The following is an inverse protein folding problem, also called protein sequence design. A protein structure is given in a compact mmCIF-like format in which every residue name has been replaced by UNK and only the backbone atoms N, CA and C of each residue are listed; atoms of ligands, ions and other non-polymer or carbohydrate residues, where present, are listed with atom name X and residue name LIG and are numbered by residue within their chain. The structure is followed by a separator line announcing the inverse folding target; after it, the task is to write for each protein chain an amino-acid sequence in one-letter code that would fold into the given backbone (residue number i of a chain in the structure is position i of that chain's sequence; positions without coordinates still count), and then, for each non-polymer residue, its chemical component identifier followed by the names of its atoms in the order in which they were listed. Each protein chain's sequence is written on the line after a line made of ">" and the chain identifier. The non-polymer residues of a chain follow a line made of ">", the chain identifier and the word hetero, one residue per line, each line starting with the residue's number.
data_IF_190646445710
#
_entry.id   IF_190646445710
#
_cell.length_a   1.000
_cell.length_b   1.000
_cell.length_c   1.000
_cell.angle_alpha   90.00
_cell.angle_beta   90.00
_cell.angle_gamma   90.00
#
_symmetry.space_group_name_H-M   'P 1'
#
loop_
_entity.id
_entity.type
_entity.pdbx_description
1 polymer ?
#
# COMPACT_ATOMS: atom_id res chain seq x y z
N UNK A 1 4.81 12.10 17.65
CA UNK A 1 5.44 11.70 16.82
C UNK A 1 5.28 10.30 16.22
N UNK A 2 6.41 9.98 15.00
CA UNK A 2 6.39 8.73 14.60
C UNK A 2 6.77 8.23 15.92
N UNK A 3 7.76 8.38 16.20
CA UNK A 3 8.47 7.74 17.86
C UNK A 3 7.60 7.22 18.90
N UNK A 4 6.66 8.47 19.25
CA UNK A 4 5.81 8.22 20.43
C UNK A 4 4.74 7.05 19.82
N UNK A 5 4.27 6.95 18.19
CA UNK A 5 3.22 5.89 17.90
C UNK A 5 3.99 4.53 17.50
N UNK A 6 4.97 4.35 17.74
CA UNK A 6 5.98 3.17 17.96
C UNK A 6 6.24 2.78 18.74
N UNK A 7 6.28 3.42 20.27
CA UNK A 7 6.27 3.28 21.39
C UNK A 7 5.33 2.51 21.97
N UNK A 8 4.41 3.17 21.26
CA UNK A 8 2.46 2.77 21.56
C UNK A 8 2.25 1.24 21.33
N UNK A 9 2.66 1.24 19.96
CA UNK A 9 2.03 0.41 19.13
C UNK A 9 2.92 -0.84 19.03
N UNK A 10 4.55 -1.02 19.54
CA UNK A 10 5.18 -2.36 19.34
C UNK A 10 4.95 -3.31 20.69
N UNK A 11 4.60 -2.42 22.03
CA UNK A 11 3.88 -4.08 22.89
C UNK A 11 2.43 -3.86 22.34
N UNK A 12 1.88 -3.33 21.99
CA UNK A 12 0.26 -4.00 21.70
C UNK A 12 0.44 -5.10 20.42
N UNK A 13 1.65 -4.94 19.57
CA UNK A 13 2.11 -6.32 18.87
C UNK A 13 2.29 -7.02 19.07
N UNK A 14 2.95 -7.09 19.97
CA UNK A 14 3.88 -8.12 20.96
C UNK A 14 2.70 -9.19 21.80
N UNK A 15 1.69 -8.59 22.28
CA UNK A 15 0.83 -9.08 23.32
C UNK A 15 -0.17 -9.67 21.98
N UNK A 16 -0.69 -9.39 20.87
CA UNK A 16 -1.17 -9.59 19.61
C UNK A 16 -0.74 -10.67 19.34
N UNK A 17 0.39 -11.02 19.27
CA UNK A 17 1.26 -11.69 18.66
C UNK A 17 1.11 -13.30 19.22
N UNK A 18 1.31 -13.01 20.90
CA UNK A 18 1.72 -14.14 21.86
C UNK A 18 -0.10 -14.49 22.01
N UNK A 19 -1.15 -14.02 21.95
CA UNK A 19 -2.49 -14.41 21.76
C UNK A 19 -2.51 -14.95 20.83
N UNK A 20 -2.02 -14.73 19.58
CA UNK A 20 -2.73 -15.19 18.50
C UNK A 20 -1.60 -16.68 18.39
N UNK A 21 -0.54 -16.85 18.99
CA UNK A 21 0.20 -18.04 19.35
C UNK A 21 -0.17 -19.27 20.00
N UNK A 22 -0.88 -18.30 20.94
CA UNK A 22 -1.96 -19.45 22.15
C UNK A 22 -3.38 -19.93 21.37
N UNK A 23 -3.57 -19.25 20.44
CA UNK A 23 -4.71 -19.30 19.97
C UNK A 23 -4.48 -20.70 19.02
N UNK A 24 -3.32 -20.32 18.12
CA UNK A 24 -3.21 -21.46 17.03
C UNK A 24 -2.55 -22.79 17.72
N UNK A 25 -1.70 -22.82 19.13
CA UNK A 25 -2.16 -24.17 19.08
C UNK A 25 -3.73 -24.77 19.46
N UNK A 26 -4.60 -24.85 19.90
CA UNK A 26 -5.70 -25.09 19.99
C UNK A 26 -6.67 -25.31 18.90
N UNK A 27 -6.37 -24.08 17.83
CA UNK A 27 -7.23 -24.17 16.47
C UNK A 27 -6.69 -24.60 15.82
N UNK A 28 -7.72 -25.67 14.75
CA UNK A 28 -7.74 -26.02 13.35
C UNK A 28 -7.10 -24.96 12.54
N UNK A 29 -6.27 -25.92 11.93
CA UNK A 29 -4.71 -25.74 11.53
C UNK A 29 -5.33 -24.59 10.08
N UNK A 30 -6.36 -24.86 9.55
CA UNK A 30 -7.18 -24.01 8.36
C UNK A 30 -7.82 -22.59 9.01
N UNK A 31 -7.52 -22.15 10.25
CA UNK A 31 -8.47 -21.39 10.85
C UNK A 31 -7.39 -20.13 10.38
N UNK A 32 -6.70 -19.55 10.62
CA UNK A 32 -5.24 -18.80 10.38
C UNK A 32 -4.44 -19.15 9.36
N UNK A 33 -4.81 -19.92 8.69
CA UNK A 33 -4.70 -20.18 6.98
C UNK A 33 -4.90 -19.03 6.30
N UNK A 34 -3.69 -17.38 6.00
CA UNK A 34 -3.81 -16.45 5.45
C UNK A 34 -3.81 -16.44 3.60
N UNK A 35 -3.76 -17.92 2.76
CA UNK A 35 -3.97 -17.94 1.71
C UNK A 35 -5.35 -18.49 1.88
N UNK A 36 -6.30 -18.96 2.87
CA UNK A 36 -7.65 -19.22 2.68
C UNK A 36 -8.86 -18.51 2.04
N UNK A 37 -9.11 -18.11 0.83
CA UNK A 37 -10.26 -17.30 0.58
C UNK A 37 -11.79 -17.87 0.93
N UNK A 38 -11.60 -19.23 1.38
CA UNK A 38 -13.22 -19.88 0.89
C UNK A 38 -14.03 -19.33 1.72
N UNK A 39 -13.87 -18.45 2.87
CA UNK A 39 -14.65 -17.81 3.66
C UNK A 39 -14.59 -15.91 3.74
N UNK A 40 -13.60 -16.03 2.40
CA UNK A 40 -13.51 -14.31 2.44
C UNK A 40 -15.02 -13.86 1.29
N UNK A 41 -15.95 -12.78 2.07
CA UNK A 41 -17.01 -12.22 1.11
C UNK A 41 -16.74 -10.97 0.86
N UNK A 42 -15.40 -10.54 -0.10
CA UNK A 42 -14.93 -9.34 0.04
C UNK A 42 -13.79 -9.32 -0.64
N UNK A 43 -13.77 -8.48 -2.00
CA UNK A 43 -12.81 -8.74 -3.58
C UNK A 43 -11.45 -8.93 -2.31
N UNK A 44 -10.52 -9.73 -3.36
CA UNK A 44 -9.10 -9.70 -2.11
C UNK A 44 -8.34 -9.19 -3.17
N UNK A 45 -7.24 -8.29 -3.11
CA UNK A 45 -6.04 -8.07 -3.96
C UNK A 45 -4.97 -8.87 -3.18
N UNK A 46 -4.43 -9.47 -4.26
CA UNK A 46 -2.76 -9.94 -3.99
C UNK A 46 -1.77 -9.01 -4.42
N UNK A 47 -0.58 -8.61 -3.64
CA UNK A 47 0.36 -7.70 -3.43
C UNK A 47 1.66 -8.44 -3.48
N UNK A 48 2.36 -8.61 -4.19
CA UNK A 48 3.57 -8.95 -4.26
C UNK A 48 4.61 -8.37 -4.12
N UNK A 49 5.31 -7.98 -2.51
CA UNK A 49 6.26 -6.87 -1.81
C UNK A 49 7.60 -7.64 -2.04
N UNK A 50 8.81 -6.80 -2.66
CA UNK A 50 9.69 -7.36 -2.72
C UNK A 50 10.74 -5.72 -1.55
N UNK A 51 12.10 -6.26 -1.39
CA UNK A 51 12.53 -5.57 -0.48
C UNK A 51 13.56 -5.10 -1.49
N UNK A 52 13.65 -3.67 -2.28
CA UNK A 52 14.64 -3.48 -2.56
C UNK A 52 15.44 -1.97 -1.88
N UNK A 53 16.54 -2.84 -2.35
CA UNK A 53 17.83 -1.39 -1.71
C UNK A 53 17.28 0.14 -2.24
N UNK A 54 16.72 0.93 -1.93
CA UNK A 54 16.99 2.68 -2.41
C UNK A 54 18.17 2.91 -2.66
N UNK A 55 18.90 3.18 -3.72
CA UNK A 55 19.84 4.20 -3.95
C UNK A 55 19.37 5.50 -3.02
N UNK A 56 19.81 5.81 -2.17
CA UNK A 56 20.42 7.24 -1.31
C UNK A 56 19.75 8.30 -2.69
N UNK A 57 18.61 8.52 -2.46
CA UNK A 57 18.09 9.49 -2.89
C UNK A 57 18.69 11.03 -2.17
N UNK A 58 19.61 11.99 -2.90
CA UNK A 58 20.11 13.02 -2.70
C UNK A 58 19.13 14.27 -2.73
N UNK A 59 17.68 13.84 -1.77
CA UNK A 59 16.84 14.52 -1.89
C UNK A 59 17.43 15.28 -0.10
N UNK A 60 17.95 16.88 -0.14
CA UNK A 60 18.43 16.89 1.20
C UNK A 60 17.55 16.91 2.21
N UNK A 61 18.07 16.10 3.51
CA UNK A 61 17.10 16.09 4.62
C UNK A 61 16.88 17.07 5.20
N UNK A 62 17.56 18.44 4.33
CA UNK A 62 17.44 19.93 5.72
C UNK A 62 16.10 20.20 5.34
N UNK A 63 15.14 19.82 4.75
CA UNK A 63 13.62 20.46 4.42
C UNK A 63 12.69 19.85 5.05
N UNK A 64 12.61 19.56 6.32
CA UNK A 64 11.81 18.82 7.05
C UNK A 64 11.21 20.41 7.77
N UNK A 65 11.49 21.45 7.20
CA UNK A 65 10.77 22.70 8.03
C UNK A 65 9.06 22.98 7.70
N UNK A 66 8.51 22.30 8.41
CA UNK A 66 7.30 23.05 7.89
C UNK A 66 7.23 24.65 8.04
N UNK A 67 7.32 25.02 7.12
CA UNK A 67 7.15 26.52 6.99
C UNK A 67 6.30 27.11 5.72
N UNK A 68 5.14 26.60 5.94
CA UNK A 68 3.79 27.68 5.04
C UNK A 68 4.23 28.36 3.80
N UNK A 69 4.24 28.10 2.83
CA UNK A 69 3.86 28.52 1.62
C UNK A 69 2.17 27.87 1.17
N UNK A 70 1.68 29.34 1.75
CA UNK A 70 0.07 29.13 1.68
C UNK A 70 -0.19 29.20 -0.07
N UNK A 71 -1.69 28.43 0.06
CA UNK A 71 -2.38 28.69 -1.17
C UNK A 71 -2.27 27.37 -2.39
N UNK A 72 -2.76 26.11 -1.82
CA UNK A 72 -3.16 24.77 -2.36
C UNK A 72 -4.47 24.48 -0.80
N UNK A 73 -5.68 24.80 -1.55
CA UNK A 73 -6.90 24.02 -0.52
C UNK A 73 -6.77 22.63 -1.68
N UNK A 74 -5.56 21.95 -0.98
CA UNK A 74 -6.04 20.35 -1.52
C UNK A 74 -6.47 19.38 0.03
N UNK A 75 -8.07 19.82 -0.04
CA UNK A 75 -8.83 19.21 0.64
C UNK A 75 -8.34 17.47 0.15
N UNK A 76 -7.44 16.93 0.94
CA UNK A 76 -7.15 15.76 0.95
C UNK A 76 -8.64 14.73 1.47
N UNK A 77 -9.38 15.38 0.59
CA UNK A 77 -11.04 14.23 0.69
C UNK A 77 -10.64 12.75 0.65
N UNK A 78 -11.11 11.92 1.50
CA UNK A 78 -10.97 10.60 1.73
C UNK A 78 -12.27 10.36 1.08
N UNK A 79 -12.36 11.26 -0.12
CA UNK A 79 -13.95 9.97 -0.77
C UNK A 79 -13.36 9.51 -2.02
N UNK A 80 -14.54 9.11 -2.04
CA UNK A 80 -14.66 7.88 -3.81
C UNK A 80 -13.78 8.13 -4.74
N UNK A 81 -12.62 7.90 -5.24
CA UNK A 81 -11.57 7.98 -6.60
C UNK A 81 -12.94 7.95 -7.18
N UNK A 82 -13.25 8.76 -8.61
CA UNK A 82 -14.08 8.42 -9.43
C UNK A 82 -13.27 9.28 -10.77
N UNK A 83 -13.27 9.09 -12.06
CA UNK A 83 -12.72 9.51 -12.89
C UNK A 83 -12.02 11.18 -13.10
N UNK A 84 -12.96 11.59 -12.32
CA UNK A 84 -13.02 13.17 -12.74
C UNK A 84 -12.05 13.62 -11.78
N UNK A 85 -11.51 12.61 -10.55
CA UNK A 85 -10.97 13.07 -9.11
C UNK A 85 -9.16 12.28 -9.61
N UNK A 86 -9.04 11.20 -10.37
CA UNK A 86 -7.75 10.69 -10.84
C UNK A 86 -6.63 11.84 -11.27
N UNK A 87 -5.65 11.97 -10.34
CA UNK A 87 -4.46 13.00 -11.22
C UNK A 87 -3.73 12.22 -11.56
N UNK A 88 -3.26 12.26 -13.30
CA UNK A 88 -1.96 11.55 -13.94
C UNK A 88 -0.85 12.66 -13.92
N UNK A 89 0.56 11.71 -13.77
CA UNK A 89 1.46 12.66 -13.74
C UNK A 89 1.53 13.51 -14.87
N UNK A 90 2.09 14.68 -14.93
CA UNK A 90 2.15 15.67 -15.94
C UNK A 90 3.01 14.84 -17.32
N UNK A 91 2.81 14.02 -18.14
CA UNK A 91 3.29 14.26 -19.27
C UNK A 91 4.46 14.52 -19.80
N UNK A 92 5.65 14.12 -19.00
CA UNK A 92 6.98 14.22 -19.77
C UNK A 92 7.50 13.56 -21.12
N UNK A 93 6.69 14.95 -22.29
CA UNK A 93 7.17 14.45 -23.60
C UNK A 93 6.92 12.94 -24.33
N UNK A 94 6.61 11.73 -23.55
CA UNK A 94 6.42 10.85 -24.01
C UNK A 94 5.17 10.32 -23.81
N UNK A 95 4.05 9.41 -24.54
CA UNK A 95 3.57 8.95 -24.36
C UNK A 95 3.71 7.36 -24.44
N UNK A 96 2.40 6.58 -23.93
CA UNK A 96 2.88 5.29 -23.72
C UNK A 96 2.15 5.45 -25.56
N UNK A 97 2.57 3.93 -25.82
CA UNK A 97 2.18 3.71 -27.05
C UNK A 97 1.45 2.26 -26.72
N UNK A 98 0.23 2.28 -26.95
CA UNK A 98 -0.89 0.84 -27.00
C UNK A 98 -1.12 0.69 -28.57
N UNK A 99 -0.24 -0.60 -28.31
CA UNK A 99 -0.45 -1.02 -29.49
C UNK A 99 -1.79 -2.32 -29.36
N UNK A 100 -2.14 -2.69 -30.44
CA UNK A 100 -3.54 -3.94 -30.43
C UNK A 100 -2.75 -4.97 -31.40
N UNK A 101 -2.31 -6.29 -30.60
CA UNK A 101 -1.76 -7.68 -31.49
C UNK A 101 -2.78 -8.38 -32.09
N UNK A 102 -3.15 -8.31 -32.98
CA UNK A 102 -3.92 -9.35 -33.75
C UNK A 102 -3.46 -10.86 -33.42
N UNK A 103 -4.06 -11.45 -32.62
CA UNK A 103 -4.03 -13.10 -32.30
C UNK A 103 -4.10 -13.74 -33.69
N UNK A 104 -2.62 -14.17 -34.84
CA UNK A 104 -2.64 -14.78 -35.79
C UNK A 104 -3.59 -16.11 -35.06
N UNK A 105 -4.28 -16.42 -35.62
CA UNK A 105 -5.52 -18.06 -35.59
C UNK A 105 -4.32 -18.29 -36.58
N UNK A 106 -3.66 -19.31 -36.47
CA UNK A 106 -2.87 -20.18 -37.10
C UNK A 106 -4.44 -21.26 -37.04
N UNK A 107 -4.67 -21.42 -38.61
CA UNK A 107 -5.66 -22.89 -39.26
C UNK A 107 -4.36 -23.62 -39.45
#
# INVERSE_FOLDING_TARGET
>A
SVLDRVQSFLPQMAHANDELRRKMVTAPAHQFDIENLESATEKVIEMNVAVVELSDSDTDEDVLTSEDDSESEDDCVTDEVTIDNIKFPKQKGEKGKIEILDSKVNE
#
